data_IF_041888520230
#
_entry.id   IF_041888520230
#
_cell.length_a   1.000
_cell.length_b   1.000
_cell.length_c   1.000
_cell.angle_alpha   90.00
_cell.angle_beta   90.00
_cell.angle_gamma   90.00
#
_symmetry.space_group_name_H-M   'P 1'
#
loop_
_entity.id
_entity.type
_entity.pdbx_description
1 polymer ?
#
# COMPACT_ATOMS: atom_id res chain seq x y z
N UNK A 1 -1.83 -16.78 20.22
CA UNK A 1 -2.53 -15.70 19.67
C UNK A 1 -3.79 -16.15 19.38
N UNK A 2 -4.62 -14.85 19.75
CA UNK A 2 -5.95 -15.07 19.32
C UNK A 2 -6.19 -15.39 17.64
N UNK A 3 -7.11 -16.29 17.34
CA UNK A 3 -7.49 -16.58 15.82
C UNK A 3 -8.01 -15.28 15.12
N UNK A 4 -8.55 -14.39 15.68
CA UNK A 4 -9.28 -13.39 15.06
C UNK A 4 -8.32 -12.18 14.91
N UNK A 5 -7.26 -12.15 15.94
CA UNK A 5 -6.04 -11.26 15.70
C UNK A 5 -5.34 -11.45 14.13
N UNK A 6 -5.35 -12.47 14.23
CA UNK A 6 -4.77 -13.59 13.03
C UNK A 6 -5.27 -13.02 11.75
N UNK A 7 -6.77 -12.94 12.09
CA UNK A 7 -7.68 -12.68 10.67
C UNK A 7 -7.84 -11.52 10.46
N UNK A 8 -7.78 -10.48 11.18
CA UNK A 8 -7.53 -8.85 10.80
C UNK A 8 -6.13 -8.51 10.21
N UNK A 9 -5.39 -9.26 10.97
CA UNK A 9 -3.87 -9.04 10.36
C UNK A 9 -3.65 -9.35 8.82
N UNK A 10 -4.03 -10.39 8.58
CA UNK A 10 -3.49 -10.96 7.69
C UNK A 10 -4.71 -10.20 6.36
N UNK A 11 -6.03 -9.60 6.88
CA UNK A 11 -6.83 -8.80 6.05
C UNK A 11 -5.83 -7.56 5.51
N UNK A 12 -5.22 -7.13 6.60
CA UNK A 12 -4.52 -5.51 6.98
C UNK A 12 -3.86 -5.89 5.97
N UNK A 13 -3.00 -6.96 5.67
CA UNK A 13 -1.30 -7.63 4.65
C UNK A 13 -2.00 -7.57 3.56
N UNK A 14 -3.06 -8.29 3.25
CA UNK A 14 -3.92 -8.42 1.95
C UNK A 14 -4.10 -7.09 1.39
N UNK A 15 -5.00 -5.86 2.21
CA UNK A 15 -5.25 -4.28 2.00
C UNK A 15 -3.63 -3.81 1.16
N UNK A 16 -2.99 -4.41 1.85
CA UNK A 16 -1.52 -3.50 1.48
C UNK A 16 -1.08 -3.81 0.24
N UNK A 17 -0.86 -5.48 -0.29
CA UNK A 17 -0.44 -5.79 -0.94
C UNK A 17 -1.40 -5.76 -2.04
N UNK A 18 -2.27 -5.31 -2.28
CA UNK A 18 -3.45 -5.57 -3.39
C UNK A 18 -3.33 -3.98 -3.77
N UNK A 19 -2.86 -2.83 -2.95
CA UNK A 19 -3.21 -1.77 -3.35
C UNK A 19 -1.03 -1.26 -4.24
N UNK A 20 -0.51 -1.84 -3.34
CA UNK A 20 0.88 -1.88 -4.09
C UNK A 20 0.73 -2.69 -5.48
N UNK A 21 0.30 -3.82 -5.31
CA UNK A 21 0.13 -4.68 -6.51
C UNK A 21 -0.69 -3.53 -7.61
N UNK A 22 -1.89 -2.81 -7.27
CA UNK A 22 -2.71 -1.93 -8.34
C UNK A 22 -1.97 -1.09 -8.86
N UNK A 23 -1.54 -0.51 -8.25
CA UNK A 23 -0.63 0.95 -8.43
C UNK A 23 0.78 0.62 -9.22
N UNK A 24 1.37 -0.23 -9.30
CA UNK A 24 2.53 -0.73 -10.01
C UNK A 24 1.86 -1.42 -11.11
N UNK A 25 0.49 -2.11 -11.01
CA UNK A 25 0.59 -2.81 -12.82
C UNK A 25 -0.11 -1.64 -13.42
N UNK A 26 -0.42 -0.25 -12.81
CA UNK A 26 -0.91 0.60 -13.50
C UNK A 26 -2.58 0.66 -13.72
N UNK A 27 -3.44 -0.36 -12.94
CA UNK A 27 -4.45 -0.63 -12.79
C UNK A 27 -5.22 0.41 -12.12
N UNK A 28 -4.79 1.36 -11.25
CA UNK A 28 -5.50 2.75 -10.69
C UNK A 28 -4.68 3.94 -10.71
N UNK A 29 -4.98 4.66 -10.26
CA UNK A 29 -4.36 6.36 -10.10
C UNK A 29 -3.97 6.02 -8.77
N UNK A 30 -2.89 6.59 -8.60
CA UNK A 30 -2.13 6.34 -7.09
C UNK A 30 -2.90 6.49 -5.88
N UNK A 31 -3.52 8.21 -6.10
CA UNK A 31 -4.43 8.67 -5.67
C UNK A 31 -5.81 8.12 -4.82
N UNK A 32 -6.20 7.36 -5.85
CA UNK A 32 -7.22 6.85 -5.89
C UNK A 32 -6.74 5.25 -4.93
N UNK A 33 -5.83 4.70 -5.29
CA UNK A 33 -5.61 3.25 -4.26
C UNK A 33 -5.36 3.68 -2.94
N UNK A 34 -4.59 4.63 -2.67
CA UNK A 34 -3.81 5.53 -1.41
C UNK A 34 -5.01 5.44 -0.80
N UNK A 35 -6.38 6.43 -1.15
CA UNK A 35 -7.21 6.65 -0.59
C UNK A 35 -8.09 5.59 0.05
N UNK A 36 -8.01 4.79 -1.14
CA UNK A 36 -8.87 3.46 -0.62
C UNK A 36 -8.51 2.58 0.38
N UNK A 37 -6.89 2.12 0.03
CA UNK A 37 -5.86 1.84 1.05
C UNK A 37 -6.08 2.31 2.14
N UNK A 38 -6.13 3.47 2.49
CA UNK A 38 -6.09 4.00 3.91
C UNK A 38 -7.47 3.95 4.82
N UNK A 39 -8.55 4.28 3.76
CA UNK A 39 -10.07 3.75 4.50
C UNK A 39 -10.38 2.59 4.65
N UNK A 40 -9.31 1.63 4.03
CA UNK A 40 -9.92 0.18 4.55
C UNK A 40 -9.15 -0.39 5.34
N UNK A 41 -8.16 0.10 5.55
CA UNK A 41 -6.75 -0.05 6.72
C UNK A 41 -7.20 0.46 7.61
N UNK A 42 -7.95 1.66 7.98
CA UNK A 42 -8.66 1.95 9.68
C UNK A 42 -9.81 1.29 9.80
N UNK A 43 -10.62 0.81 8.66
CA UNK A 43 -11.59 0.87 8.85
C UNK A 43 -11.05 -0.85 9.64
N UNK A 44 -10.57 -1.68 9.02
CA UNK A 44 -10.07 -2.73 9.67
C UNK A 44 -9.46 -2.39 10.82
N UNK A 45 -8.52 -1.80 11.32
CA UNK A 45 -8.11 -2.24 12.60
C UNK A 45 -8.68 -0.99 13.79
N UNK A 46 -9.92 -0.51 13.33
CA UNK A 46 -10.98 0.04 13.90
C UNK A 46 -11.59 -1.22 14.58
N UNK A 47 -12.04 -2.05 13.27
CA UNK A 47 -12.36 -3.07 13.89
C UNK A 47 -12.10 -4.13 14.95
N UNK A 48 -10.78 -4.46 14.25
CA UNK A 48 -10.12 -5.11 15.52
C UNK A 48 -9.63 -4.26 16.91
N UNK A 49 -9.91 -3.08 16.83
CA UNK A 49 -9.56 -2.74 18.27
C UNK A 49 -11.25 -2.46 19.02
N UNK A 50 -12.08 -2.52 18.45
CA UNK A 50 -13.58 -2.82 18.96
C UNK A 50 -13.62 -4.04 19.47
N UNK A 51 -13.10 -5.51 18.57
CA UNK A 51 -13.39 -6.37 19.02
C UNK A 51 -12.32 -7.33 19.99
N UNK A 52 -11.40 -6.09 20.24
CA UNK A 52 -10.48 -6.23 21.44
C UNK A 52 -10.98 -5.95 23.14
N UNK A 53 -11.88 -5.05 22.54
CA UNK A 53 -12.75 -4.13 24.03
C UNK A 53 -12.26 -3.29 24.27
N UNK A 54 -11.31 -2.41 23.13
CA UNK A 54 -10.60 -1.18 23.64
C UNK A 54 -12.35 0.06 23.43
N UNK A 55 -12.27 0.74 24.49
CA UNK A 55 -12.64 2.16 24.30
C UNK A 55 -12.78 3.07 22.60
N UNK A 56 -13.67 3.87 22.07
CA UNK A 56 -13.90 3.65 20.68
C UNK A 56 -13.23 4.86 20.54
N UNK A 57 -12.42 5.92 21.46
CA UNK A 57 -11.70 6.90 20.83
C UNK A 57 -10.44 6.38 20.94
N UNK A 58 -9.89 5.00 21.86
CA UNK A 58 -8.56 4.76 21.90
C UNK A 58 -8.54 3.53 20.37
N UNK A 59 -9.39 3.11 20.19
CA UNK A 59 -9.61 2.05 18.91
C UNK A 59 -9.52 3.09 17.84
N UNK A 60 -9.77 4.30 17.64
CA UNK A 60 -10.21 5.12 16.52
C UNK A 60 -8.87 5.34 15.99
N UNK A 61 -8.10 6.29 17.00
CA UNK A 61 -6.70 6.59 17.39
C UNK A 61 -5.95 6.02 16.47
N UNK A 62 -5.45 4.57 17.20
CA UNK A 62 -4.75 3.40 16.94
C UNK A 62 -4.94 3.40 15.49
N UNK A 63 -6.28 3.58 14.88
CA UNK A 63 -6.91 2.68 13.46
C UNK A 63 -6.04 3.88 13.04
N UNK A 64 -6.20 5.01 12.74
CA UNK A 64 -5.60 6.55 11.72
C UNK A 64 -4.25 6.59 11.88
N UNK A 65 -3.80 6.39 13.09
CA UNK A 65 -2.30 6.64 13.36
C UNK A 65 -1.40 5.13 12.58
N UNK A 66 -2.03 4.20 12.68
CA UNK A 66 -1.46 2.79 12.24
C UNK A 66 -1.70 2.81 10.67
N UNK A 67 -3.02 3.34 10.58
CA UNK A 67 -3.84 2.52 9.10
C UNK A 67 -3.06 3.85 8.25
N UNK A 68 -2.99 5.02 8.52
CA UNK A 68 -2.48 6.07 7.53
C UNK A 68 -0.77 6.14 6.89
N UNK A 69 -0.26 5.70 8.36
CA UNK A 69 1.34 5.53 8.27
C UNK A 69 1.60 4.50 7.46
N UNK A 70 1.32 3.46 7.66
CA UNK A 70 1.48 2.35 6.57
C UNK A 70 0.81 2.32 5.05
N UNK A 71 -0.25 3.13 5.32
CA UNK A 71 -1.39 3.25 3.45
C UNK A 71 0.14 4.35 2.76
N UNK A 72 0.42 5.22 3.59
CA UNK A 72 1.11 6.40 2.77
C UNK A 72 2.35 5.30 2.45
N UNK A 73 3.32 4.86 3.61
CA UNK A 73 4.50 3.97 2.91
C UNK A 73 4.46 3.39 1.91
N UNK A 74 3.26 2.26 1.71
CA UNK A 74 2.83 1.78 0.71
C UNK A 74 2.98 2.36 -0.49
N UNK A 75 2.24 3.48 -0.47
CA UNK A 75 1.76 4.19 -1.79
C UNK A 75 3.24 4.70 -2.15
N UNK A 76 3.53 5.34 -1.69
CA UNK A 76 5.04 5.84 -1.48
C UNK A 76 5.94 5.08 -2.31
N UNK A 77 5.96 3.63 -1.51
CA UNK A 77 6.88 2.88 -2.59
C UNK A 77 6.75 2.36 -4.07
N UNK A 78 4.74 2.31 -3.61
CA UNK A 78 4.55 1.76 -4.92
C UNK A 78 5.08 3.28 -6.42
N UNK A 79 4.89 4.48 -6.35
CA UNK A 79 4.76 5.29 -6.73
C UNK A 79 6.54 5.77 -7.33
N UNK A 80 7.27 4.96 -5.88
CA UNK A 80 8.81 5.67 -6.83
C UNK A 80 9.28 4.27 -7.50
N UNK A 81 8.55 2.84 -7.23
CA UNK A 81 9.33 1.92 -8.04
C UNK A 81 8.35 2.18 -9.61
N UNK A 82 7.38 2.98 -9.70
CA UNK A 82 6.90 2.73 -10.30
C UNK A 82 7.48 3.98 -11.88
N UNK A 83 7.81 5.06 -11.15
CA UNK A 83 8.63 6.25 -11.68
C UNK A 83 10.43 5.63 -11.97
N UNK A 84 10.81 4.85 -10.69
CA UNK A 84 12.16 4.30 -11.57
C UNK A 84 12.22 3.16 -12.77
N UNK A 85 10.85 2.67 -13.00
CA UNK A 85 11.09 1.29 -14.21
C UNK A 85 11.70 2.27 -15.22
N UNK A 86 12.82 1.32 -15.57
CA UNK A 86 13.28 1.95 -17.49
C UNK A 86 12.16 1.91 -17.95
N UNK A 87 12.05 3.37 -18.69
CA UNK A 87 11.58 3.48 -19.71
C UNK A 87 11.49 2.12 -20.96
N UNK A 88 10.47 1.54 -20.98
CA UNK A 88 10.82 0.26 -22.73
C UNK A 88 11.15 0.78 -23.33
N UNK A 89 11.55 1.92 -23.78
CA UNK A 89 12.01 3.31 -24.85
C UNK A 89 13.37 3.04 -24.58
N UNK A 90 13.88 3.37 -23.26
CA UNK A 90 15.85 3.18 -23.62
C UNK A 90 16.57 1.72 -23.40
N UNK A 91 15.39 0.95 -23.12
CA UNK A 91 15.68 -1.03 -23.47
C UNK A 91 16.20 -1.56 -25.05
N UNK A 92 15.25 -0.45 -25.87
CA UNK A 92 15.22 -0.56 -27.22
C UNK A 92 15.74 0.14 -27.95
N UNK A 93 16.76 1.19 -27.52
CA UNK A 93 17.31 2.41 -28.01
C UNK A 93 18.76 1.57 -27.97
N UNK A 94 19.34 0.78 -29.19
CA UNK A 94 20.93 0.35 -29.06
C UNK A 94 21.89 1.71 -28.43
N UNK A 95 22.85 1.16 -27.45
CA UNK A 95 24.33 1.91 -27.15
C UNK A 95 24.85 2.79 -28.29
N UNK A 96 24.55 4.06 -28.59
CA UNK A 96 24.77 4.36 -30.02
C UNK A 96 26.41 4.30 -29.91
N UNK A 97 26.79 4.20 -28.16
CA UNK A 97 28.55 3.77 -28.23
C UNK A 97 29.15 2.91 -29.20
N UNK A 98 28.46 1.67 -29.21
CA UNK A 98 28.88 0.49 -29.93
C UNK A 98 29.19 1.15 -31.75
N UNK A 99 28.40 2.24 -32.02
CA UNK A 99 28.48 2.23 -33.21
C UNK A 99 29.94 3.73 -33.77
N UNK A 100 30.52 4.29 -32.87
CA UNK A 100 31.45 5.06 -32.66
C UNK A 100 32.97 4.39 -32.49
N UNK A 101 33.05 2.78 -32.57
CA UNK A 101 34.78 2.32 -32.16
C UNK A 101 34.80 2.18 -34.23
#
# INVERSE_FOLDING_TARGET
MNILALIFFVLFCIIIVATYIAIRRGLMRAQVAGSLCAAASVAVLFAFGLAQGLFVGHALFAALVVGLVFSSAAVLMAAFFRVNEPSALEAYLPDDRSLQK
#
